data_IF_422358209862
#
_entry.id   IF_422358209862
#
_cell.length_a   1.000
_cell.length_b   1.000
_cell.length_c   1.000
_cell.angle_alpha   90.00
_cell.angle_beta   90.00
_cell.angle_gamma   90.00
#
_symmetry.space_group_name_H-M   'P 1'
#
loop_
_entity.id
_entity.type
_entity.pdbx_description
1 polymer ?
#
# COMPACT_ATOMS: atom_id res chain seq x y z
N UNK A 1 -12.52 -25.30 -5.53
CA UNK A 1 -13.52 -25.26 -4.48
C UNK A 1 -13.14 -23.64 -3.59
N UNK A 2 -13.67 -22.80 -4.00
CA UNK A 2 -13.85 -21.01 -3.37
C UNK A 2 -14.71 -21.57 -2.50
N UNK A 3 -13.72 -22.24 -1.08
CA UNK A 3 -14.73 -21.84 0.31
C UNK A 3 -15.14 -20.88 0.66
N UNK A 4 -16.88 -20.44 0.64
CA UNK A 4 -16.99 -19.38 1.43
C UNK A 4 -16.62 -19.20 3.08
N UNK A 5 -16.66 -17.78 3.34
CA UNK A 5 -16.34 -17.29 4.75
C UNK A 5 -17.41 -17.03 5.73
N UNK A 6 -18.59 -17.65 5.36
CA UNK A 6 -19.73 -17.32 6.37
C UNK A 6 -19.63 -17.32 7.29
N UNK A 7 -18.59 -17.78 8.20
CA UNK A 7 -18.14 -17.80 9.74
C UNK A 7 -17.36 -16.55 9.82
N UNK A 8 -16.38 -15.96 8.83
CA UNK A 8 -15.43 -15.12 8.97
C UNK A 8 -15.70 -13.82 9.73
N UNK A 9 -15.59 -13.14 10.92
CA UNK A 9 -15.47 -12.06 11.55
C UNK A 9 -14.03 -11.26 10.72
N UNK A 10 -14.14 -9.74 9.87
CA UNK A 10 -12.85 -9.56 9.54
C UNK A 10 -13.24 -7.93 9.82
N UNK A 11 -12.03 -7.50 10.74
CA UNK A 11 -11.99 -5.40 10.56
C UNK A 11 -11.51 -5.29 9.23
N UNK A 12 -11.74 -4.31 8.91
CA UNK A 12 -11.16 -3.31 8.08
C UNK A 12 -10.80 -2.25 8.25
N UNK A 13 -9.45 -1.57 8.55
CA UNK A 13 -9.53 0.19 8.24
C UNK A 13 -9.12 0.69 7.53
N UNK A 14 -10.15 1.56 7.32
CA UNK A 14 -9.56 2.61 6.19
C UNK A 14 -10.59 2.18 4.78
N UNK A 15 -11.66 2.10 5.22
CA UNK A 15 -12.66 1.11 4.33
C UNK A 15 -13.85 1.87 3.60
N UNK A 16 -13.51 3.29 3.65
CA UNK A 16 -14.13 4.54 2.77
C UNK A 16 -14.11 4.55 1.59
N UNK A 17 -12.70 4.11 1.30
CA UNK A 17 -12.79 3.64 -0.64
C UNK A 17 -11.26 2.73 -0.76
N UNK A 18 -10.92 3.10 -2.33
CA UNK A 18 -9.53 2.22 -2.59
C UNK A 18 -9.47 0.94 -1.81
N UNK A 19 -8.77 0.44 -1.67
CA UNK A 19 -8.03 -0.72 -1.71
C UNK A 19 -9.07 -1.51 -0.35
N UNK A 20 -9.36 -0.87 0.90
CA UNK A 20 -10.20 -0.92 2.07
C UNK A 20 -11.68 -0.83 1.53
N UNK A 21 -12.00 -0.31 0.88
CA UNK A 21 -13.59 -0.53 0.24
C UNK A 21 -13.48 -1.79 -0.97
N UNK A 22 -12.57 -1.50 -1.74
CA UNK A 22 -12.55 -3.16 -2.40
C UNK A 22 -12.53 -4.50 -1.85
N UNK A 23 -11.63 -4.46 -0.79
CA UNK A 23 -11.67 -5.80 0.43
C UNK A 23 -12.89 -5.54 0.65
N UNK A 24 -13.13 -5.09 1.37
CA UNK A 24 -14.63 -5.24 2.25
C UNK A 24 -16.08 -5.87 1.05
N UNK A 25 -16.20 -5.13 0.03
CA UNK A 25 -17.14 -5.47 -1.08
C UNK A 25 -16.36 -6.53 -1.13
N UNK A 26 -14.90 -7.75 -1.71
CA UNK A 26 -14.91 -9.05 -2.11
C UNK A 26 -14.71 -9.64 -0.41
N UNK A 27 -14.49 -9.24 0.80
CA UNK A 27 -14.88 -10.09 2.04
C UNK A 27 -16.43 -10.54 1.89
N UNK A 28 -17.31 -9.13 1.69
CA UNK A 28 -19.09 -9.30 1.58
C UNK A 28 -19.32 -10.69 0.50
N UNK A 29 -19.14 -10.33 -0.78
CA UNK A 29 -19.35 -11.32 -1.61
C UNK A 29 -19.12 -12.75 -1.09
N UNK A 30 -17.97 -12.49 -0.40
CA UNK A 30 -17.52 -14.29 0.09
C UNK A 30 -18.33 -14.46 1.41
N UNK A 31 -19.44 -13.90 1.62
CA UNK A 31 -20.40 -14.10 2.97
C UNK A 31 -19.47 -13.52 4.34
N UNK A 32 -18.71 -12.79 4.28
CA UNK A 32 -18.01 -13.08 6.02
C UNK A 32 -18.93 -11.39 6.58
N UNK A 33 -18.66 -11.37 7.87
CA UNK A 33 -19.54 -10.42 8.73
C UNK A 33 -18.37 -9.30 8.82
N UNK A 34 -18.45 -8.24 8.75
CA UNK A 34 -17.43 -6.84 8.89
C UNK A 34 -17.68 -6.55 9.81
N UNK A 35 -16.47 -5.86 10.72
CA UNK A 35 -16.84 -4.18 10.93
C UNK A 35 -15.64 -3.58 10.48
N UNK A 36 -15.96 -2.80 9.91
CA UNK A 36 -15.40 -1.76 9.16
C UNK A 36 -15.19 0.08 9.68
N UNK A 37 -14.23 0.36 9.25
CA UNK A 37 -14.15 1.99 9.55
C UNK A 37 -13.17 2.84 8.76
N UNK A 38 -13.58 3.87 9.11
CA UNK A 38 -12.74 5.67 8.62
C UNK A 38 -13.00 6.64 9.11
N UNK A 39 -12.40 7.73 8.50
CA UNK A 39 -12.96 8.95 9.36
C UNK A 39 -13.77 9.71 8.44
N UNK A 40 -13.95 9.55 7.59
CA UNK A 40 -15.14 9.81 6.42
C UNK A 40 -16.69 8.95 6.69
N UNK A 41 -17.53 9.38 7.53
CA UNK A 41 -18.90 8.68 7.99
C UNK A 41 -19.05 8.73 6.30
N UNK A 42 -20.02 9.53 5.51
CA UNK A 42 -20.87 9.39 4.68
C UNK A 42 -20.25 8.34 3.61
N UNK A 43 -18.40 8.29 2.85
CA UNK A 43 -17.85 7.58 1.93
C UNK A 43 -17.91 6.35 3.05
N UNK A 44 -17.91 5.73 4.32
CA UNK A 44 -17.79 4.85 5.13
C UNK A 44 -19.43 4.05 4.82
N UNK A 45 -20.53 5.14 4.97
CA UNK A 45 -21.63 4.31 5.02
C UNK A 45 -22.20 4.02 3.53
N UNK A 46 -21.81 4.28 2.25
CA UNK A 46 -21.96 4.00 1.07
C UNK A 46 -21.00 2.47 1.18
N UNK A 47 -19.90 2.37 1.54
CA UNK A 47 -19.20 0.76 2.30
C UNK A 47 -20.28 -0.29 2.46
N UNK A 48 -20.99 0.28 3.63
CA UNK A 48 -21.47 -0.69 4.74
C UNK A 48 -22.87 -0.80 4.06
N UNK A 49 -23.77 0.53 3.37
CA UNK A 49 -24.69 0.42 2.77
C UNK A 49 -24.24 -1.14 1.31
N UNK A 50 -23.44 -0.91 0.45
CA UNK A 50 -22.87 -2.39 -0.47
C UNK A 50 -22.39 -3.35 0.18
N UNK A 51 -22.61 -3.38 0.88
CA UNK A 51 -21.68 -4.51 1.73
C UNK A 51 -22.98 -5.32 1.89
N UNK A 52 -23.91 -4.49 3.21
CA UNK A 52 -25.21 -5.24 3.25
C UNK A 52 -26.54 -5.45 2.11
N UNK A 53 -26.11 -4.45 1.36
CA UNK A 53 -26.85 -5.38 -0.07
C UNK A 53 -26.54 -6.33 -0.75
N UNK A 54 -24.69 -6.99 -0.27
CA UNK A 54 -24.47 -8.28 -0.19
C UNK A 54 -24.95 -9.63 0.19
N UNK A 55 -25.74 -9.12 1.28
CA UNK A 55 -26.34 -10.16 2.06
C UNK A 55 -25.85 -10.21 3.71
N UNK A 56 -24.87 -9.52 3.92
CA UNK A 56 -23.94 -10.19 5.02
C UNK A 56 -24.18 -8.87 6.25
N UNK A 57 -23.49 -9.27 7.71
CA UNK A 57 -23.74 -8.60 8.49
C UNK A 57 -22.96 -7.65 8.63
N UNK A 58 -22.77 -5.87 9.18
CA UNK A 58 -21.78 -5.52 8.87
C UNK A 58 -22.24 -4.17 10.09
N UNK A 59 -20.93 -4.06 10.69
CA UNK A 59 -20.83 -2.81 11.88
C UNK A 59 -20.14 -2.07 11.23
N UNK A 60 -19.98 -0.96 11.70
CA UNK A 60 -18.98 0.11 11.42
C UNK A 60 -18.83 1.31 12.48
N UNK A 61 -17.66 1.74 12.49
CA UNK A 61 -17.43 3.09 13.25
C UNK A 61 -16.48 4.20 12.63
N UNK A 62 -16.91 5.08 13.25
CA UNK A 62 -15.88 6.71 12.46
C UNK A 62 -14.78 6.46 13.21
N UNK A 63 -13.61 5.86 12.57
CA UNK A 63 -12.16 6.23 13.49
C UNK A 63 -11.11 6.52 12.79
N UNK A 64 -10.86 7.72 13.84
CA UNK A 64 -9.02 8.19 13.29
C UNK A 64 -8.31 7.06 14.03
N UNK A 65 -7.58 5.95 13.06
CA UNK A 65 -6.32 5.19 13.43
C UNK A 65 -5.18 5.71 14.31
N UNK A 66 -4.93 7.04 14.04
CA UNK A 66 -4.19 7.26 14.73
C UNK A 66 -4.29 7.60 16.20
N UNK A 67 -5.53 7.19 16.77
CA UNK A 67 -5.89 7.36 18.20
C UNK A 67 -6.39 5.91 19.03
N UNK A 68 -5.47 5.24 19.69
CA UNK A 68 -5.54 4.61 20.22
C UNK A 68 -7.02 4.02 20.62
N UNK A 69 -7.46 4.69 21.64
CA UNK A 69 -9.01 4.19 21.73
C UNK A 69 -10.18 4.50 21.29
N UNK A 70 -9.75 4.96 20.37
CA UNK A 70 -10.97 4.72 18.99
C UNK A 70 -11.00 3.25 18.13
N UNK A 71 -9.58 2.77 17.94
CA UNK A 71 -9.04 1.19 17.38
C UNK A 71 -9.17 0.33 18.71
N UNK A 72 -9.28 0.49 19.80
CA UNK A 72 -9.70 -0.46 20.96
C UNK A 72 -11.38 -0.34 21.05
N UNK A 73 -11.99 0.54 20.50
CA UNK A 73 -13.31 0.49 20.36
C UNK A 73 -14.21 0.34 19.21
N UNK A 74 -13.45 -0.21 18.01
CA UNK A 74 -13.65 -0.35 16.79
C UNK A 74 -13.39 -2.16 17.40
N UNK A 75 -12.57 -2.21 17.68
CA UNK A 75 -12.09 -3.93 18.07
C UNK A 75 -13.39 -4.20 19.39
N UNK A 76 -13.52 -3.33 20.16
CA UNK A 76 -14.60 -3.99 20.92
C UNK A 76 -16.19 -4.09 20.23
N UNK A 77 -16.14 -3.00 19.60
CA UNK A 77 -17.31 -2.88 18.97
C UNK A 77 -17.60 -4.71 17.82
N UNK A 78 -16.46 -4.71 17.13
CA UNK A 78 -16.35 -6.44 16.48
C UNK A 78 -16.88 -7.64 17.19
N UNK A 79 -16.38 -7.30 18.21
CA UNK A 79 -16.76 -8.61 19.73
C UNK A 79 -18.29 -8.85 20.22
N UNK A 80 -18.33 -7.24 20.67
CA UNK A 80 -20.02 -6.92 20.81
C UNK A 80 -20.82 -8.13 20.22
N UNK A 81 -20.98 -7.57 18.60
CA UNK A 81 -21.64 -8.00 17.65
C UNK A 81 -21.31 -9.16 16.94
N UNK A 82 -20.49 -10.03 17.19
CA UNK A 82 -20.09 -10.95 16.44
C UNK A 82 -19.13 -12.08 17.37
N UNK A 83 -18.67 -11.62 18.17
CA UNK A 83 -18.46 -12.58 19.60
C UNK A 83 -17.06 -12.98 19.32
N UNK A 84 -16.16 -12.94 17.89
CA UNK A 84 -14.86 -12.80 18.01
C UNK A 84 -14.68 -11.77 16.87
N UNK A 85 -13.07 -11.89 16.44
CA UNK A 85 -12.24 -11.28 15.12
C UNK A 85 -11.39 -12.80 14.86
N UNK A 86 -11.86 -13.15 13.12
CA UNK A 86 -11.26 -13.86 12.93
C UNK A 86 -9.93 -13.28 11.80
N UNK A 87 -10.39 -12.17 10.98
CA UNK A 87 -9.00 -10.99 10.50
C UNK A 87 -9.35 -9.74 10.91
N UNK A 88 -8.06 -9.45 10.86
CA UNK A 88 -7.57 -7.63 10.87
C UNK A 88 -6.74 -7.52 9.93
N UNK A 89 -7.55 -6.28 8.78
CA UNK A 89 -6.86 -6.12 7.91
C UNK A 89 -6.38 -4.84 8.63
N UNK A 90 -5.05 -4.23 9.08
CA UNK A 90 -4.08 -2.69 8.96
C UNK A 90 -4.43 -2.56 7.61
N UNK A 91 -5.28 -1.58 6.62
CA UNK A 91 -5.39 -0.95 5.52
C UNK A 91 -5.15 0.46 5.64
N UNK A 92 -5.68 1.27 6.58
CA UNK A 92 -5.83 2.38 6.67
C UNK A 92 -4.35 3.52 6.36
N UNK A 93 -4.22 4.29 5.81
CA UNK A 93 -2.89 4.94 5.22
C UNK A 93 -3.30 6.13 4.52
N UNK A 94 -2.40 7.15 4.67
CA UNK A 94 -2.19 8.59 3.96
C UNK A 94 -1.06 8.71 3.17
N UNK A 95 -0.69 9.69 2.40
CA UNK A 95 0.38 9.89 1.75
C UNK A 95 1.13 11.78 1.75
N UNK A 96 2.12 12.21 1.64
CA UNK A 96 3.00 13.57 1.59
C UNK A 96 3.51 13.36 0.61
N UNK A 97 3.16 14.06 -0.84
CA UNK A 97 4.13 14.37 -1.75
C UNK A 97 4.95 16.05 -2.03
N UNK A 98 6.78 15.23 -1.94
CA UNK A 98 7.35 16.79 -2.37
C UNK A 98 9.03 16.28 -2.11
N UNK A 99 9.73 17.61 -2.48
CA UNK A 99 10.68 17.14 -2.12
C UNK A 99 10.91 17.52 -0.19
N UNK A 100 11.89 16.38 -0.02
CA UNK A 100 11.92 16.12 1.90
C UNK A 100 12.18 17.84 2.53
N UNK A 101 12.86 18.39 2.14
CA UNK A 101 12.98 19.30 2.36
C UNK A 101 11.93 20.46 2.58
N UNK A 102 11.04 20.42 1.34
CA UNK A 102 9.88 21.15 1.68
C UNK A 102 8.58 20.63 2.20
N UNK A 103 8.70 19.28 2.52
CA UNK A 103 7.29 18.69 3.40
C UNK A 103 7.56 18.99 4.95
N UNK A 104 6.53 19.56 5.76
CA UNK A 104 6.44 20.28 6.58
C UNK A 104 6.77 18.78 7.92
N UNK A 105 7.08 18.98 8.86
CA UNK A 105 7.40 18.46 9.99
C UNK A 105 5.84 17.61 10.14
N UNK A 106 4.82 18.32 10.35
CA UNK A 106 3.58 18.55 11.05
C UNK A 106 2.91 16.91 9.96
N UNK A 107 3.37 17.22 8.61
CA UNK A 107 3.02 16.49 7.72
C UNK A 107 3.10 15.01 8.03
N UNK A 108 5.01 15.37 8.12
CA UNK A 108 5.89 13.95 8.32
C UNK A 108 5.60 12.92 8.95
N UNK A 109 4.75 13.71 10.43
CA UNK A 109 4.70 12.92 11.77
C UNK A 109 3.43 12.50 11.73
N UNK A 110 2.26 13.08 11.11
CA UNK A 110 0.81 12.71 10.47
C UNK A 110 0.66 11.26 9.64
N UNK A 111 1.49 11.36 8.54
CA UNK A 111 1.83 10.00 7.58
C UNK A 111 2.40 8.85 9.11
N UNK A 112 3.58 9.23 9.75
CA UNK A 112 3.84 8.31 10.80
C UNK A 112 2.46 7.48 11.88
N UNK A 113 1.75 8.53 12.18
CA UNK A 113 0.68 8.78 13.60
C UNK A 113 -0.27 7.55 12.19
N UNK A 114 -0.48 7.89 11.47
CA UNK A 114 -1.50 7.51 11.06
C UNK A 114 -1.45 5.78 10.32
N UNK A 115 -0.01 5.92 9.72
CA UNK A 115 0.13 4.60 8.81
C UNK A 115 0.56 3.56 9.73
N UNK A 116 1.89 4.03 10.55
CA UNK A 116 2.81 3.62 11.41
C UNK A 116 1.71 3.33 13.17
N UNK A 117 1.50 4.15 13.43
CA UNK A 117 0.65 3.55 14.60
C UNK A 117 -0.18 3.48 14.66
N UNK A 118 -1.06 3.73 13.38
CA UNK A 118 -2.30 3.15 13.49
C UNK A 118 -2.18 1.60 12.97
N UNK A 119 -1.35 1.09 12.53
CA UNK A 119 -0.82 -0.37 12.33
C UNK A 119 -0.19 -0.97 13.60
N UNK A 120 0.26 -0.24 14.16
CA UNK A 120 0.69 -0.48 15.71
C UNK A 120 -0.84 -0.58 16.44
N UNK A 121 -1.61 0.22 16.72
CA UNK A 121 -2.77 0.05 17.45
C UNK A 121 -3.79 -1.06 17.05
N UNK A 122 -3.83 -1.55 15.79
CA UNK A 122 -4.87 -2.13 15.32
C UNK A 122 -3.93 -3.75 15.21
N UNK A 123 -2.67 -3.68 15.52
CA UNK A 123 -2.12 -4.90 15.50
C UNK A 123 -2.33 -5.34 17.16
N UNK A 124 -2.11 -4.85 18.24
CA UNK A 124 -1.95 -4.75 19.46
C UNK A 124 -3.44 -5.44 19.46
N UNK A 125 -4.80 -4.50 19.15
CA UNK A 125 -6.05 -4.93 19.02
C UNK A 125 -6.34 -6.63 18.93
N UNK A 126 -5.67 -6.56 17.62
CA UNK A 126 -6.27 -8.06 17.09
C UNK A 126 -5.14 -8.93 18.16
N UNK A 127 -4.03 -8.51 18.13
CA UNK A 127 -3.50 -10.18 18.59
C UNK A 127 -3.50 -10.03 20.31
N UNK A 128 -3.87 -9.49 20.87
CA UNK A 128 -4.95 -9.53 21.65
C UNK A 128 -6.18 -10.41 22.05
N UNK A 129 -6.97 -10.11 20.72
CA UNK A 129 -7.87 -10.89 21.00
C UNK A 129 -7.54 -12.64 20.66
N UNK A 130 -6.94 -12.64 19.33
CA UNK A 130 -6.24 -13.78 18.95
C UNK A 130 -5.73 -14.80 19.63
N UNK A 131 -4.75 -13.89 21.04
CA UNK A 131 -4.25 -14.61 21.72
C UNK A 131 -5.62 -15.58 22.72
N UNK A 132 -6.63 -14.72 23.15
CA UNK A 132 -7.14 -15.08 23.98
C UNK A 132 -8.55 -16.27 23.32
N UNK A 133 -8.46 -16.24 21.83
CA UNK A 133 -9.78 -17.23 21.29
C UNK A 133 -8.43 -18.55 20.41
N UNK A 134 -7.45 -18.18 20.87
CA UNK A 134 -6.49 -19.65 19.71
C UNK A 134 -6.25 -19.61 18.88
N UNK A 135 -6.46 -18.16 17.79
CA UNK A 135 -6.90 -18.25 16.04
C UNK A 135 -6.73 -16.85 15.64
N UNK A 136 -6.63 -16.56 14.36
CA UNK A 136 -6.08 -15.34 13.93
C UNK A 136 -5.44 -14.93 13.21
N UNK A 137 -5.90 -14.15 11.93
CA UNK A 137 -5.26 -13.69 10.62
C UNK A 137 -4.43 -12.09 11.07
N UNK A 138 -4.02 -11.56 11.28
CA UNK A 138 -3.57 -10.26 11.27
C UNK A 138 -2.76 -9.88 9.87
N UNK A 139 -3.39 -8.95 9.08
CA UNK A 139 -3.04 -8.63 7.79
C UNK A 139 -2.34 -7.09 7.76
N UNK A 140 -1.26 -7.15 7.50
CA UNK A 140 -0.56 -5.21 7.60
C UNK A 140 -0.45 -4.88 6.10
N UNK A 141 -1.20 -3.93 5.67
CA UNK A 141 -0.77 -3.21 3.99
C UNK A 141 0.92 -2.14 4.69
N UNK A 142 1.50 -3.05 3.63
CA UNK A 142 2.86 -2.42 3.49
C UNK A 142 2.93 -1.67 2.04
N UNK A 143 3.71 -1.86 0.95
CA UNK A 143 4.24 -1.40 0.06
C UNK A 143 5.47 -1.59 -0.57
N UNK A 144 4.89 -1.72 -1.63
CA UNK A 144 6.64 -2.24 -2.36
C UNK A 144 7.49 -1.10 -2.35
N UNK A 145 7.31 0.15 -1.58
CA UNK A 145 8.02 1.31 -1.32
C UNK A 145 8.67 0.83 -0.15
N UNK A 146 8.07 -0.22 1.06
CA UNK A 146 8.79 -1.05 1.76
C UNK A 146 9.77 -1.81 1.89
N UNK A 147 10.51 -1.91 0.34
CA UNK A 147 11.51 -2.81 0.39
C UNK A 147 12.58 -1.90 -1.01
N UNK A 148 11.48 -1.48 -2.11
CA UNK A 148 12.38 -0.60 -2.57
C UNK A 148 12.33 0.77 -2.55
N UNK A 149 13.02 1.66 -1.98
CA UNK A 149 12.18 3.20 -1.73
C UNK A 149 12.00 3.75 -2.95
N UNK A 150 11.07 5.07 -2.98
CA UNK A 150 11.18 5.96 -4.10
C UNK A 150 11.12 7.48 -3.51
N UNK A 151 12.29 8.42 -4.09
CA UNK A 151 11.56 10.11 -3.76
C UNK A 151 10.91 10.50 -3.82
N UNK A 152 10.59 11.46 -3.20
CA UNK A 152 9.22 12.49 -3.16
C UNK A 152 8.15 12.09 -1.97
N UNK A 153 8.27 11.00 -1.63
CA UNK A 153 7.62 10.64 -0.71
C UNK A 153 8.06 9.93 0.78
N UNK A 154 9.08 10.79 0.98
CA UNK A 154 9.47 9.94 2.03
C UNK A 154 9.22 9.12 3.51
N UNK A 155 7.73 10.28 3.55
CA UNK A 155 6.94 9.87 5.44
C UNK A 155 6.66 8.18 4.90
N UNK A 156 5.50 8.15 4.04
CA UNK A 156 5.30 7.52 3.57
C UNK A 156 6.26 6.01 3.58
N UNK A 157 7.10 6.24 2.82
CA UNK A 157 8.14 5.26 2.31
C UNK A 157 9.09 5.04 3.68
N UNK A 158 9.17 5.74 5.22
CA UNK A 158 9.74 5.03 6.11
C UNK A 158 8.39 4.34 6.82
N UNK A 159 7.40 5.00 7.08
CA UNK A 159 6.23 4.29 7.65
C UNK A 159 5.88 3.04 6.79
N UNK A 160 6.22 2.54 5.79
CA UNK A 160 5.98 1.51 4.84
C UNK A 160 7.15 0.12 5.02
N UNK A 161 8.38 0.42 5.25
CA UNK A 161 9.46 0.12 5.57
C UNK A 161 9.22 -0.25 7.46
N UNK A 162 8.84 0.05 8.13
CA UNK A 162 8.63 0.48 9.13
C UNK A 162 7.49 -0.83 9.57
N UNK A 163 6.44 -0.63 8.58
CA UNK A 163 5.42 -1.61 9.00
C UNK A 163 5.72 -3.07 8.26
N UNK A 164 6.59 -3.30 7.73
CA UNK A 164 7.24 -4.64 7.44
C UNK A 164 7.99 -5.31 8.35
N UNK A 165 8.94 -4.22 8.90
CA UNK A 165 9.85 -4.34 10.49
C UNK A 165 8.85 -4.89 11.35
N UNK A 166 7.74 -4.35 11.85
CA UNK A 166 7.27 -4.45 12.94
C UNK A 166 6.78 -5.83 12.44
N UNK A 167 5.66 -5.97 11.16
CA UNK A 167 5.05 -7.14 11.46
C UNK A 167 5.81 -8.86 11.38
N UNK A 168 7.50 -8.25 10.90
CA UNK A 168 8.62 -9.91 11.24
C UNK A 168 8.82 -9.69 12.31
N UNK A 169 8.76 -8.69 13.42
CA UNK A 169 8.68 -8.81 14.64
C UNK A 169 7.85 -9.99 15.16
N UNK A 170 6.41 -9.08 15.13
CA UNK A 170 5.45 -9.82 15.49
C UNK A 170 4.80 -11.46 14.80
N UNK A 171 5.64 -11.79 13.26
CA UNK A 171 5.67 -13.21 13.17
C UNK A 171 6.55 -13.91 14.32
N UNK A 172 8.08 -13.24 14.83
CA UNK A 172 7.94 -13.84 16.01
C UNK A 172 7.64 -14.04 17.20
N UNK A 173 6.93 -13.41 17.18
CA UNK A 173 6.53 -12.98 19.00
C UNK A 173 4.53 -13.61 19.21
N UNK A 174 4.18 -14.93 17.81
CA UNK A 174 3.28 -15.32 18.03
C UNK A 174 3.59 -16.52 17.54
N UNK A 175 4.61 -17.25 17.21
CA UNK A 175 5.51 -18.87 17.25
C UNK A 175 4.70 -19.48 18.35
N UNK A 176 4.72 -19.55 19.36
CA UNK A 176 3.74 -20.32 20.05
C UNK A 176 2.37 -20.15 20.08
N UNK A 177 1.69 -19.76 18.94
CA UNK A 177 0.17 -19.72 18.62
C UNK A 177 0.18 -20.55 17.45
N UNK A 178 -0.27 -21.52 16.69
CA UNK A 178 0.63 -22.34 15.81
C UNK A 178 -0.81 -21.90 14.49
N UNK A 179 -2.05 -21.07 15.50
CA UNK A 179 -3.19 -20.46 14.40
C UNK A 179 -3.67 -18.86 14.22
N UNK A 180 -2.52 -18.53 14.68
CA UNK A 180 -1.90 -16.87 14.61
C UNK A 180 -0.98 -16.96 13.68
N UNK A 181 -2.09 -15.90 12.52
CA UNK A 181 -0.97 -15.57 11.64
C UNK A 181 -0.22 -13.84 10.91
N UNK A 182 0.34 -13.52 10.82
CA UNK A 182 0.99 -12.40 11.13
C UNK A 182 1.31 -12.13 9.90
N UNK A 183 0.33 -11.83 7.91
CA UNK A 183 1.07 -11.38 7.12
C UNK A 183 1.28 -10.33 6.84
N UNK A 184 1.92 -9.91 5.84
CA UNK A 184 2.24 -8.32 4.88
C UNK A 184 2.06 -8.68 3.54
N UNK A 185 0.83 -7.78 3.13
CA UNK A 185 0.79 -7.40 1.59
C UNK A 185 1.82 -6.07 0.49
N UNK A 186 2.32 -6.13 0.24
CA UNK A 186 3.35 -5.13 -0.66
C UNK A 186 2.34 -5.15 -1.71
N UNK A 187 1.70 -4.26 -2.06
CA UNK A 187 1.06 -3.63 -2.97
C UNK A 187 1.90 -2.32 -3.87
N UNK A 188 2.18 -2.96 -5.32
CA UNK A 188 2.79 -1.98 -6.19
C UNK A 188 2.11 -0.75 -6.44
N UNK A 189 1.97 0.27 -7.52
CA UNK A 189 1.43 1.32 -7.67
C UNK A 189 -0.35 0.54 -8.07
N UNK A 190 -1.16 1.16 -7.11
CA UNK A 190 -2.30 0.86 -7.39
C UNK A 190 -3.63 1.98 -7.48
N UNK A 191 -4.57 1.77 -8.52
CA UNK A 191 -5.37 2.89 -8.86
C UNK A 191 -6.45 3.29 -7.68
N UNK A 192 -6.23 3.98 -6.58
CA UNK A 192 -7.00 4.40 -5.74
C UNK A 192 -6.62 6.13 -5.45
N UNK A 193 -7.79 6.78 -5.13
CA UNK A 193 -8.01 7.82 -4.49
C UNK A 193 -6.53 8.63 -3.99
N UNK A 194 -5.78 7.61 -3.28
CA UNK A 194 -4.63 8.28 -2.63
C UNK A 194 -3.49 8.79 -3.00
N UNK A 195 -3.59 9.08 -4.33
CA UNK A 195 -2.98 9.97 -5.33
C UNK A 195 -3.41 11.25 -5.31
N UNK A 196 -4.82 11.75 -5.11
CA UNK A 196 -5.50 13.04 -4.98
C UNK A 196 -5.46 13.60 -3.84
N UNK A 197 -5.51 12.37 -2.71
CA UNK A 197 -5.61 13.20 -1.32
C UNK A 197 -4.70 13.30 -0.61
N UNK A 198 -3.33 12.89 -1.14
CA UNK A 198 -2.56 12.78 -0.15
C UNK A 198 -1.58 14.52 -0.23
N UNK A 199 -0.81 14.67 0.78
CA UNK A 199 -0.83 15.97 1.13
C UNK A 199 0.40 16.50 0.04
N UNK A 200 0.31 17.46 -0.93
CA UNK A 200 1.37 17.97 -1.59
C UNK A 200 2.05 19.29 -1.71
N UNK A 201 3.27 19.32 -1.86
CA UNK A 201 4.16 19.93 -1.24
C UNK A 201 5.28 19.89 -2.75
N UNK A 202 4.67 19.55 -3.68
CA UNK A 202 5.67 19.43 -4.72
C UNK A 202 5.79 20.70 -6.38
N UNK A 203 4.71 21.19 -5.92
CA UNK A 203 4.09 22.51 -6.74
C UNK A 203 3.53 22.25 -7.78
N UNK A 204 3.39 20.84 -8.30
CA UNK A 204 2.77 20.50 -9.36
C UNK A 204 1.70 19.22 -8.95
N UNK A 205 0.93 18.79 -10.06
CA UNK A 205 0.34 17.51 -9.73
C UNK A 205 0.68 16.32 -9.77
N UNK A 206 0.23 15.46 -8.62
CA UNK A 206 0.53 14.42 -8.34
C UNK A 206 0.09 12.70 -9.58
N UNK A 207 0.52 12.12 -9.95
CA UNK A 207 0.22 10.92 -10.62
C UNK A 207 0.75 9.61 -9.95
N UNK A 208 0.13 8.26 -10.21
CA UNK A 208 0.19 7.19 -9.77
C UNK A 208 1.57 7.02 -10.55
N UNK A 209 2.47 5.82 -10.32
CA UNK A 209 3.82 5.51 -10.91
C UNK A 209 2.86 4.22 -11.99
N UNK A 210 3.93 4.19 -13.17
CA UNK A 210 3.17 2.87 -14.37
C UNK A 210 4.29 1.99 -13.71
N UNK A 211 3.52 0.51 -13.95
CA UNK A 211 2.27 -0.05 -14.45
C UNK A 211 1.51 0.21 -13.20
N UNK A 212 -0.14 0.86 -13.34
CA UNK A 212 -0.57 1.10 -12.49
C UNK A 212 -2.07 -0.57 -12.40
N UNK A 213 -2.33 -0.75 -11.27
CA UNK A 213 -2.87 -1.65 -10.80
C UNK A 213 -4.13 -1.72 -10.30
N UNK A 214 -5.21 -2.38 -10.64
CA UNK A 214 -6.75 -2.32 -10.07
C UNK A 214 -6.57 -2.50 -8.58
N UNK A 215 -7.23 -2.23 -7.76
CA UNK A 215 -7.74 -1.97 -6.37
C UNK A 215 -8.21 -3.57 -6.12
N UNK A 216 -9.10 -4.41 -6.98
CA UNK A 216 -9.16 -5.68 -6.89
C UNK A 216 -8.13 -6.67 -6.50
N UNK A 217 -7.15 -6.64 -7.20
CA UNK A 217 -5.80 -7.40 -7.11
C UNK A 217 -5.28 -7.28 -5.82
N UNK A 218 -5.45 -6.37 -4.99
CA UNK A 218 -5.04 -6.22 -3.73
C UNK A 218 -6.15 -7.10 -3.07
N UNK A 219 -7.18 -6.97 -2.78
CA UNK A 219 -8.78 -7.24 -2.75
C UNK A 219 -8.46 -9.08 -2.05
N UNK A 220 -8.45 -9.77 -3.67
CA UNK A 220 -7.82 -10.81 -4.02
C UNK A 220 -6.94 -11.41 -3.16
N UNK A 221 -5.43 -10.70 -3.37
CA UNK A 221 -4.11 -11.21 -2.08
C UNK A 221 -4.85 -11.30 -0.99
N UNK A 222 -5.45 -10.19 -0.42
CA UNK A 222 -6.20 -10.12 0.80
C UNK A 222 -7.13 -11.54 1.32
N UNK A 223 -7.76 -11.86 0.41
CA UNK A 223 -8.73 -13.21 0.68
C UNK A 223 -7.71 -14.30 0.69
N UNK A 224 -6.96 -14.08 -0.32
CA UNK A 224 -5.56 -15.43 -0.53
C UNK A 224 -4.92 -15.81 0.74
N UNK A 225 -4.95 -14.75 1.37
CA UNK A 225 -3.87 -14.56 2.83
C UNK A 225 -5.02 -15.32 4.08
N UNK A 226 -6.31 -15.31 4.16
CA UNK A 226 -7.07 -16.08 4.97
C UNK A 226 -7.46 -17.13 4.41
N UNK A 227 -7.24 -17.38 3.21
CA UNK A 227 -7.34 -19.22 3.25
C UNK A 227 -6.02 -19.49 3.11
N UNK A 228 -4.58 -19.31 2.89
CA UNK A 228 -3.58 -19.85 3.14
C UNK A 228 -2.88 -18.71 3.41
N UNK A 229 -2.85 -18.56 4.77
CA UNK A 229 -1.34 -17.42 5.24
C UNK A 229 -0.10 -17.77 4.83
N UNK A 230 0.45 -16.61 4.20
CA UNK A 230 1.90 -16.21 3.93
C UNK A 230 2.70 -15.07 4.67
N UNK A 231 3.89 -15.50 4.60
CA UNK A 231 4.51 -13.96 5.41
C UNK A 231 4.43 -13.16 4.78
N UNK A 232 4.95 -13.14 3.43
CA UNK A 232 4.79 -11.82 2.90
C UNK A 232 4.25 -11.74 1.21
N UNK A 233 3.25 -11.32 0.69
CA UNK A 233 2.96 -11.24 -0.59
C UNK A 233 3.56 -9.87 -1.42
N UNK A 234 3.79 -10.12 -2.15
CA UNK A 234 3.02 -8.57 -3.60
C UNK A 234 2.05 -8.59 -4.32
N UNK A 235 1.50 -7.88 -4.20
CA UNK A 235 0.46 -7.31 -4.83
C UNK A 235 0.28 -6.55 -6.46
N UNK A 236 1.02 -7.40 -7.30
CA UNK A 236 1.29 -6.61 -8.96
C UNK A 236 2.74 -7.54 -8.63
N UNK A 237 2.96 -7.69 -10.28
CA UNK A 237 4.07 -8.77 -10.97
C UNK A 237 5.37 -7.98 -10.51
N UNK A 238 5.15 -6.41 -10.83
CA UNK A 238 6.00 -5.53 -10.96
C UNK A 238 6.72 -5.84 -9.29
N UNK A 239 5.97 -5.47 -8.46
CA UNK A 239 6.61 -5.61 -6.70
C UNK A 239 7.16 -6.08 -6.62
N UNK A 240 7.21 -8.01 -7.08
CA UNK A 240 8.28 -8.79 -6.80
C UNK A 240 9.40 -8.60 -7.33
N UNK A 241 9.48 -8.19 -8.66
CA UNK A 241 10.53 -8.13 -9.62
C UNK A 241 11.46 -6.95 -9.07
N UNK A 242 11.26 -5.67 -8.73
CA UNK A 242 11.68 -4.74 -8.02
C UNK A 242 12.39 -5.16 -6.66
N UNK A 243 11.77 -5.46 -5.61
CA UNK A 243 12.27 -6.22 -4.25
C UNK A 243 13.46 -7.01 -4.60
N UNK A 244 13.30 -7.94 -5.33
CA UNK A 244 14.62 -8.72 -5.90
C UNK A 244 15.30 -8.06 -6.76
N UNK A 245 15.28 -7.25 -7.64
CA UNK A 245 16.12 -5.99 -7.93
C UNK A 245 17.64 -5.66 -6.99
N UNK A 246 16.58 -4.65 -5.95
CA UNK A 246 16.48 -3.66 -4.96
C UNK A 246 17.41 -4.92 -4.02
N UNK A 247 17.53 -6.03 -3.72
CA UNK A 247 18.36 -7.11 -2.89
C UNK A 247 19.18 -7.04 -3.56
N UNK A 248 19.48 -7.27 -4.80
CA UNK A 248 20.55 -7.47 -5.66
C UNK A 248 21.97 -6.66 -6.10
N UNK A 249 21.10 -5.23 -5.88
CA UNK A 249 21.99 -4.29 -6.39
C UNK A 249 21.48 -3.05 -6.22
N UNK A 250 21.23 -2.41 -5.10
CA UNK A 250 20.63 -1.55 -4.30
C UNK A 250 20.26 -0.30 -5.25
N UNK A 251 21.92 0.58 -5.41
CA UNK A 251 22.67 1.17 -5.61
C UNK A 251 21.92 1.68 -7.68
N UNK A 252 21.85 0.57 -8.10
CA UNK A 252 21.37 0.72 -9.53
C UNK A 252 19.88 0.91 -9.73
N UNK A 253 19.03 0.01 -8.57
CA UNK A 253 17.94 0.22 -8.37
C UNK A 253 17.63 1.28 -8.10
N UNK A 254 18.00 1.75 -6.80
CA UNK A 254 17.90 2.88 -6.25
C UNK A 254 18.02 4.93 -7.64
N UNK A 255 19.09 4.39 -8.05
CA UNK A 255 19.14 5.56 -9.06
C UNK A 255 18.62 5.29 -10.11
N UNK A 256 17.95 3.95 -10.93
CA UNK A 256 16.53 4.24 -11.73
C UNK A 256 15.73 4.50 -11.06
N UNK A 257 15.04 4.04 -9.64
CA UNK A 257 13.92 4.67 -9.07
C UNK A 257 13.73 6.16 -9.06
N UNK A 258 14.66 7.12 -8.72
CA UNK A 258 15.29 8.06 -8.39
C UNK A 258 14.74 8.95 -9.75
N UNK A 259 15.54 8.42 -11.12
CA UNK A 259 15.78 8.84 -12.46
C UNK A 259 13.74 8.85 -12.85
N UNK A 260 13.06 7.77 -13.04
CA UNK A 260 11.82 7.24 -12.67
C UNK A 260 10.75 8.10 -12.13
N UNK A 261 11.28 8.48 -10.92
CA UNK A 261 9.98 8.90 -9.87
C UNK A 261 10.23 10.70 -10.66
N UNK A 262 11.18 10.98 -10.89
CA UNK A 262 11.43 12.45 -11.49
C UNK A 262 10.66 12.70 -12.69
N UNK A 263 11.06 12.07 -13.77
CA UNK A 263 9.75 11.80 -14.90
C UNK A 263 8.59 11.58 -14.70
N UNK A 264 7.78 10.98 -14.17
CA UNK A 264 6.94 9.82 -14.13
C UNK A 264 5.57 9.95 -12.99
N UNK A 265 5.98 10.38 -11.39
CA UNK A 265 5.74 11.45 -10.68
C UNK A 265 4.56 12.56 -10.63
N UNK A 266 4.89 13.43 -11.45
CA UNK A 266 4.63 14.64 -11.58
C UNK A 266 3.97 14.76 -12.81
N UNK A 267 3.02 15.55 -12.56
CA UNK A 267 2.04 16.37 -14.02
C UNK A 267 2.94 17.37 -15.06
N UNK A 268 3.04 17.43 -15.64
CA UNK A 268 3.53 19.09 -16.37
C UNK A 268 2.40 20.50 -15.93
N UNK A 269 1.44 20.25 -14.73
CA UNK A 269 0.61 21.36 -14.67
C UNK A 269 1.00 21.42 -13.25
N UNK A 270 0.92 22.84 -12.51
CA UNK A 270 1.02 23.43 -11.42
C UNK A 270 0.30 22.81 -10.20
N UNK A 271 0.14 22.88 -9.29
CA UNK A 271 -0.16 22.71 -8.02
C UNK A 271 -0.34 23.60 -7.26
N UNK A 272 -1.03 23.97 -6.05
CA UNK A 272 -1.03 24.93 -4.62
C UNK A 272 -0.35 23.60 -4.02
N UNK A 273 0.32 24.02 -2.73
CA UNK A 273 0.79 23.12 -2.14
C UNK A 273 -0.39 23.31 -1.24
N UNK A 274 -0.21 21.43 -0.52
CA UNK A 274 -1.39 21.39 -0.33
C UNK A 274 -1.59 20.15 1.10
N UNK A 275 -2.56 20.26 1.95
CA UNK A 275 -2.56 19.09 2.94
C UNK A 275 -3.06 18.22 2.79
N UNK A 276 -3.92 18.18 1.78
CA UNK A 276 -4.90 16.96 1.36
C UNK A 276 -5.90 16.88 2.63
N UNK A 277 -5.85 15.28 2.15
CA UNK A 277 -6.54 14.70 3.28
C UNK A 277 -6.31 14.26 5.30
N UNK A 278 -4.99 14.82 5.00
CA UNK A 278 -3.58 14.79 6.16
C UNK A 278 -4.87 14.41 7.47
N UNK A 279 -4.90 16.02 7.80
CA UNK A 279 -5.14 15.96 9.18
C UNK A 279 -6.88 15.91 9.25
N UNK A 280 -7.41 16.24 8.11
CA UNK A 280 -8.71 17.01 7.79
C UNK A 280 -9.17 16.32 6.84
N UNK A 281 -10.18 15.40 6.93
CA UNK A 281 -11.06 14.55 6.39
C UNK A 281 -11.66 15.39 4.96
N UNK A 282 -11.10 15.10 3.69
CA UNK A 282 -12.10 15.85 2.54
C UNK A 282 -12.82 15.10 2.14
N UNK A 283 -13.94 15.56 2.00
CA UNK A 283 -15.15 14.91 1.23
C UNK A 283 -14.77 14.82 -0.31
N UNK A 284 -15.19 13.98 -0.59
CA UNK A 284 -15.23 13.48 -2.25
C UNK A 284 -14.86 12.06 -2.84
N UNK A 285 -14.49 11.63 -4.07
CA UNK A 285 -14.05 10.40 -4.02
C UNK A 285 -14.41 9.32 -3.39
N UNK A 286 -15.27 8.32 -2.67
CA UNK A 286 -15.59 7.28 -2.41
C UNK A 286 -15.58 6.16 -3.10
N UNK A 287 -14.66 6.39 -4.32
CA UNK A 287 -14.64 5.11 -5.39
C UNK A 287 -13.85 3.74 -4.55
N UNK A 288 -13.74 2.94 -5.47
CA UNK A 288 -12.68 1.83 -5.39
C UNK A 288 -11.59 2.38 -5.97
N UNK A 289 -11.72 2.98 -7.38
CA UNK A 289 -10.60 3.41 -8.18
C UNK A 289 -10.15 5.00 -8.04
N UNK A 290 -9.64 5.27 -8.26
CA UNK A 290 -9.17 6.91 -8.51
C UNK A 290 -8.96 7.34 -9.99
N UNK A 291 -9.09 6.15 -10.62
CA UNK A 291 -9.91 6.78 -12.48
C UNK A 291 -8.27 7.09 -12.80
N UNK A 292 -7.29 6.15 -12.75
CA UNK A 292 -5.96 6.20 -13.04
C UNK A 292 -5.36 5.47 -14.41
N UNK A 293 -6.77 4.37 -14.00
CA UNK A 293 -6.31 3.46 -15.17
C UNK A 293 -7.31 3.55 -16.59
N UNK A 294 -6.70 3.49 -17.54
CA UNK A 294 -7.51 3.98 -19.09
C UNK A 294 -8.20 2.61 -19.19
N UNK A 295 -9.23 2.38 -19.19
CA UNK A 295 -9.91 1.14 -19.85
C UNK A 295 -9.90 0.99 -21.13
N UNK A 296 -9.26 1.85 -21.46
CA UNK A 296 -8.98 1.39 -23.55
C UNK A 296 -7.30 0.82 -23.64
N UNK A 297 -6.22 1.29 -22.49
CA UNK A 297 -4.78 0.91 -22.21
C UNK A 297 -4.94 -0.58 -21.01
N UNK A 298 -5.20 -1.69 -21.77
CA UNK A 298 -5.05 -2.93 -21.21
C UNK A 298 -3.70 -2.51 -20.36
N UNK A 299 -3.89 -3.08 -18.76
CA UNK A 299 -2.63 -2.69 -18.26
C UNK A 299 -1.41 -3.80 -19.07
N UNK A 300 -0.27 -3.41 -19.28
CA UNK A 300 1.30 -4.10 -19.54
C UNK A 300 1.10 -5.32 -19.34
N UNK A 301 0.40 -6.13 -19.85
CA UNK A 301 0.45 -7.92 -19.71
C UNK A 301 2.59 -8.23 -19.40
N UNK A 302 2.27 -9.05 -18.47
CA UNK A 302 3.43 -9.02 -17.68
C UNK A 302 4.72 -10.13 -18.90
N UNK A 303 4.51 -10.22 -19.99
CA UNK A 303 5.29 -10.29 -20.84
C UNK A 303 5.86 -9.57 -21.63
N UNK A 304 5.20 -7.84 -21.57
CA UNK A 304 5.45 -6.41 -22.51
C UNK A 304 6.71 -5.71 -21.47
N UNK A 305 6.50 -5.87 -20.02
CA UNK A 305 7.78 -5.50 -19.39
C UNK A 305 8.71 -4.99 -19.67
N UNK A 306 8.96 -3.74 -19.66
CA UNK A 306 10.42 -3.37 -20.46
C UNK A 306 11.57 -3.98 -20.05
N UNK A 307 12.22 -4.38 -20.73
CA UNK A 307 13.33 -5.43 -20.71
C UNK A 307 14.47 -5.48 -19.49
N UNK A 308 14.46 -4.23 -18.81
CA UNK A 308 14.82 -3.81 -17.49
C UNK A 308 14.30 -4.83 -16.14
N UNK A 309 12.65 -4.88 -16.34
CA UNK A 309 11.88 -5.86 -15.49
C UNK A 309 11.84 -7.10 -15.76
N UNK A 310 12.92 -7.74 -17.32
CA UNK A 310 12.93 -8.75 -17.41
C UNK A 310 14.44 -9.58 -17.16
N UNK A 311 14.80 -8.88 -16.38
CA UNK A 311 16.30 -9.08 -15.54
C UNK A 311 16.28 -10.80 -14.58
N UNK A 312 15.06 -10.95 -13.57
CA UNK A 312 15.57 -12.29 -13.70
C UNK A 312 15.92 -13.35 -14.24
N UNK A 313 15.62 -13.84 -15.59
CA UNK A 313 16.57 -14.63 -16.48
C UNK A 313 18.17 -14.79 -16.80
N UNK A 314 18.67 -13.36 -16.80
CA UNK A 314 20.09 -12.97 -16.77
C UNK A 314 20.94 -13.39 -15.26
N UNK A 315 19.84 -13.11 -13.85
CA UNK A 315 20.62 -13.76 -12.60
C UNK A 315 21.07 -15.04 -12.70
N UNK A 316 19.87 -16.14 -13.20
CA UNK A 316 20.92 -17.18 -13.32
C UNK A 316 21.24 -17.60 -13.93
N UNK A 317 22.20 -16.91 -15.15
CA UNK A 317 23.53 -17.09 -16.10
C UNK A 317 24.56 -17.05 -15.35
N UNK A 318 24.56 -16.09 -14.11
CA UNK A 318 25.75 -16.01 -13.31
C UNK A 318 26.50 -14.43 -13.57
N UNK A 319 27.11 -14.55 -12.41
CA UNK A 319 27.69 -12.84 -12.39
C UNK A 319 28.59 -12.28 -13.38
N UNK A 320 29.46 -13.67 -14.06
CA UNK A 320 30.19 -13.01 -15.27
C UNK A 320 29.83 -12.41 -16.40
N UNK A 321 28.13 -12.79 -16.81
CA UNK A 321 27.85 -12.19 -18.04
C UNK A 321 26.72 -10.69 -17.64
N UNK A 322 26.78 -10.70 -16.62
CA UNK A 322 25.51 -9.63 -15.86
C UNK A 322 26.28 -8.32 -16.18
N UNK A 323 28.19 -8.34 -15.66
CA UNK A 323 29.00 -7.22 -15.95
C UNK A 323 28.94 -7.02 -17.69
N UNK A 324 29.04 -7.50 -18.46
CA UNK A 324 29.51 -7.52 -19.79
C UNK A 324 28.18 -7.07 -20.85
N UNK A 325 27.10 -7.58 -20.81
CA UNK A 325 26.25 -6.47 -21.27
C UNK A 325 25.16 -5.86 -20.54
N UNK A 326 25.14 -5.41 -19.78
CA UNK A 326 24.73 -4.13 -18.68
C UNK A 326 25.57 -2.69 -18.92
N UNK A 327 26.97 -3.79 -18.98
CA UNK A 327 28.24 -2.30 -18.97
C UNK A 327 28.27 -1.56 -20.35
N UNK A 328 28.13 -2.04 -21.24
CA UNK A 328 27.89 -1.73 -22.41
C UNK A 328 26.94 -0.54 -23.36
N UNK A 329 25.79 -1.25 -23.17
CA UNK A 329 24.12 -0.59 -23.71
C UNK A 329 23.77 0.44 -22.78
N UNK A 330 23.81 0.02 -21.11
CA UNK A 330 23.25 0.69 -20.36
C UNK A 330 23.89 1.85 -19.84
N UNK A 331 25.11 1.76 -19.81
CA UNK A 331 25.97 2.45 -19.62
C UNK A 331 26.22 3.75 -20.28
N UNK A 332 26.20 3.54 -21.69
CA UNK A 332 26.21 4.20 -22.82
C UNK A 332 24.93 5.04 -23.30
N UNK A 333 23.95 4.38 -22.35
CA UNK A 333 22.49 5.32 -22.99
C UNK A 333 22.10 6.35 -21.54
N UNK A 334 22.32 5.45 -20.20
CA UNK A 334 22.53 6.07 -18.84
C UNK A 334 23.71 7.40 -18.83
N UNK A 335 24.86 6.79 -19.60
CA UNK A 335 26.25 8.09 -19.31
C UNK A 335 25.56 8.99 -20.15
N UNK A 336 25.08 9.02 -21.33
CA UNK A 336 24.55 10.17 -22.14
C UNK A 336 23.01 10.97 -21.39
N UNK A 337 22.56 10.76 -20.87
CA UNK A 337 21.64 11.27 -20.13
C UNK A 337 22.29 11.95 -18.33
N UNK A 338 23.22 11.07 -18.02
CA UNK A 338 23.57 11.89 -17.00
C UNK A 338 24.80 13.28 -17.07
N UNK A 339 25.83 12.65 -18.82
CA UNK A 339 26.10 13.83 -19.02
C UNK A 339 25.08 15.02 -19.53
N UNK A 340 24.03 14.90 -20.55
CA UNK A 340 23.07 16.17 -20.55
C UNK A 340 22.54 16.43 -19.28
N UNK A 341 22.64 15.87 -18.13
CA UNK A 341 22.04 16.55 -17.01
C UNK A 341 23.25 17.26 -16.12
N UNK A 342 23.99 17.12 -16.57
CA UNK A 342 25.25 17.49 -15.37
C UNK A 342 25.80 18.82 -16.38
N UNK A 343 25.25 19.70 -17.36
CA UNK A 343 25.69 20.84 -18.00
C UNK A 343 25.16 21.68 -17.20
N UNK A 344 25.49 22.48 -16.49
CA UNK A 344 25.14 23.99 -16.09
C UNK A 344 24.92 25.10 -16.71
N UNK A 345 23.88 25.39 -17.22
CA UNK A 345 23.44 26.28 -17.90
C UNK A 345 24.30 27.82 -17.50
N UNK A 346 25.80 27.98 -18.08
CA UNK A 346 26.53 28.94 -18.20
C UNK A 346 25.98 29.85 -19.39
N UNK A 347 24.41 30.37 -19.28
CA UNK A 347 24.81 31.89 -19.90
C UNK A 347 25.33 32.90 -19.21
N UNK A 348 25.89 33.67 -20.23
CA UNK A 348 26.69 34.62 -20.36
C UNK A 348 25.81 35.94 -20.91
N UNK A 349 25.57 36.77 -19.99
CA UNK A 349 24.16 38.00 -20.49
C UNK A 349 24.63 38.67 -19.47
#
# INVERSE_FOLDING_TARGET
>A
MTGRLDDKVVVITGASSGIGKATALAFARNGARLALCARRQPELNDTVKACREAGVQVVELQTDVADEAQVKALAQRAIEAFGRIDVWFNNAGVDAFGPFLDIPSAAFERVLQVNLMGTVYGSRAALTQFRQQGSGTLINNASIVGTCPTPFHSPYVASKFAIRGLSHALRQEVMDLPNVHVCTVCPSSIDTPLWQRGGNYSGRKIKPLDPIHPTEQVAEVVLALVRAPQREVFAGATGWILAEQHAAAPELTEAFAAVFARQSLFQDAPAASTEGALFVPEAGNGGVSGGWLDPSRPGIPAGDLPAIFAAPALLAAGPALYTWKLSRNFVQQFGMQLTAMARPGLQKG
#
